data_IF_235665401595
#
_entry.id   IF_235665401595
#
_cell.length_a   1.000
_cell.length_b   1.000
_cell.length_c   1.000
_cell.angle_alpha   90.00
_cell.angle_beta   90.00
_cell.angle_gamma   90.00
#
_symmetry.space_group_name_H-M   'P 1'
#
loop_
_entity.id
_entity.type
_entity.pdbx_description
1 polymer ?
#
# COMPACT_ATOMS: atom_id res chain seq x y z
N UNK A 1 -14.85 -2.94 -17.71
CA UNK A 1 -14.46 -1.33 -18.06
C UNK A 1 -12.75 -0.87 -17.69
N UNK A 2 -12.03 -1.52 -17.01
CA UNK A 2 -10.89 -1.41 -16.47
C UNK A 2 -9.82 -1.14 -17.64
N UNK A 3 -9.92 -1.91 -18.92
CA UNK A 3 -9.28 -2.21 -20.06
C UNK A 3 -8.95 -1.15 -21.11
N UNK A 4 -10.04 -0.33 -21.19
CA UNK A 4 -10.33 0.78 -22.23
C UNK A 4 -9.44 2.43 -21.12
N UNK A 5 -8.95 2.59 -19.66
CA UNK A 5 -8.77 3.05 -19.14
C UNK A 5 -6.91 3.04 -18.77
N UNK A 6 -6.49 1.86 -18.88
CA UNK A 6 -5.27 1.13 -18.95
C UNK A 6 -4.31 1.69 -20.09
N UNK A 7 -3.24 2.50 -19.95
CA UNK A 7 -2.42 2.56 -21.19
C UNK A 7 -0.92 2.98 -20.94
N UNK A 8 -0.43 1.51 -20.09
CA UNK A 8 0.54 1.19 -20.00
C UNK A 8 1.13 -0.14 -20.11
N UNK A 9 2.83 -0.68 -19.96
CA UNK A 9 3.56 -1.58 -19.96
C UNK A 9 3.13 -2.31 -18.45
N UNK A 10 3.07 -3.59 -18.33
CA UNK A 10 3.27 -4.90 -17.51
C UNK A 10 4.61 -5.24 -17.54
N UNK A 11 5.27 -5.08 -16.91
CA UNK A 11 6.96 -5.95 -16.88
C UNK A 11 6.26 -7.28 -16.87
N UNK A 12 6.61 -8.37 -17.66
CA UNK A 12 6.37 -9.96 -17.31
C UNK A 12 7.15 -10.46 -16.69
N UNK A 13 6.95 -10.96 -15.49
CA UNK A 13 7.29 -11.11 -13.93
C UNK A 13 8.47 -12.43 -14.46
N UNK A 14 7.90 -13.30 -15.63
CA UNK A 14 8.72 -14.70 -15.62
C UNK A 14 10.25 -14.11 -16.21
N UNK A 15 10.21 -12.58 -16.93
CA UNK A 15 11.52 -11.93 -17.35
C UNK A 15 12.54 -11.56 -15.80
N UNK A 16 11.77 -11.50 -14.89
CA UNK A 16 12.54 -11.07 -13.64
C UNK A 16 12.62 -12.37 -12.51
N UNK A 17 12.80 -13.12 -12.62
CA UNK A 17 12.89 -14.33 -12.21
C UNK A 17 13.69 -14.01 -10.54
N UNK A 18 13.28 -13.80 -9.49
CA UNK A 18 13.89 -14.01 -8.01
C UNK A 18 13.69 -12.24 -7.78
N UNK A 19 13.39 -11.35 -8.73
CA UNK A 19 13.19 -10.04 -8.31
C UNK A 19 12.04 -9.98 -7.39
N UNK A 20 11.18 -11.08 -8.35
CA UNK A 20 9.49 -10.57 -7.34
C UNK A 20 9.34 -10.89 -6.27
N UNK A 21 10.38 -11.80 -6.03
CA UNK A 21 10.41 -12.80 -4.59
C UNK A 21 10.57 -12.06 -3.75
N UNK A 22 11.70 -11.34 -4.40
CA UNK A 22 12.45 -10.38 -3.54
C UNK A 22 11.94 -9.11 -3.31
N UNK A 23 11.39 -8.33 -3.81
CA UNK A 23 10.42 -7.22 -3.48
C UNK A 23 9.17 -7.80 -2.95
N UNK A 24 8.75 -8.74 -2.85
CA UNK A 24 7.62 -9.84 -2.25
C UNK A 24 7.81 -9.69 -0.67
N UNK A 25 9.00 -10.29 -0.51
CA UNK A 25 9.84 -10.38 0.54
C UNK A 25 10.06 -8.93 1.26
N UNK A 26 10.49 -8.23 0.67
CA UNK A 26 10.96 -7.00 1.05
C UNK A 26 9.76 -6.07 2.04
N UNK A 27 8.59 -5.94 0.99
CA UNK A 27 7.40 -5.36 1.48
C UNK A 27 7.00 -6.12 2.60
N UNK A 28 6.88 -7.69 2.69
CA UNK A 28 6.69 -7.78 4.39
C UNK A 28 7.35 -8.42 4.57
N UNK A 29 8.73 -7.91 5.07
CA UNK A 29 9.40 -7.94 6.34
C UNK A 29 9.51 -6.57 6.79
N UNK A 30 8.88 -5.47 5.95
CA UNK A 30 8.78 -4.35 6.16
C UNK A 30 8.35 -3.84 7.30
N UNK A 31 9.00 -3.68 8.49
CA UNK A 31 7.75 -2.92 9.65
C UNK A 31 6.68 -2.12 9.54
N UNK A 32 7.13 -1.14 9.06
CA UNK A 32 6.34 -0.20 9.05
C UNK A 32 4.72 -0.26 8.04
N UNK A 33 5.33 -1.41 7.00
CA UNK A 33 4.16 -1.75 6.28
C UNK A 33 3.10 -2.77 7.17
N UNK A 34 4.20 -3.63 7.90
CA UNK A 34 3.52 -5.01 8.41
C UNK A 34 2.10 -4.15 10.34
N UNK A 35 2.82 -3.15 10.14
CA UNK A 35 2.21 -2.28 11.85
C UNK A 35 0.54 -1.67 10.64
N UNK A 36 1.04 -1.02 9.50
CA UNK A 36 -0.36 0.01 9.38
C UNK A 36 -1.03 -1.10 8.64
N UNK A 37 -0.95 -2.64 7.74
CA UNK A 37 -1.33 -3.11 6.69
C UNK A 37 -1.66 -4.81 7.38
N UNK A 38 -1.23 -4.74 8.40
CA UNK A 38 -1.71 -5.84 9.15
C UNK A 38 -1.30 -6.97 8.24
N UNK A 39 -0.67 -7.44 7.77
CA UNK A 39 -1.33 -8.48 6.29
C UNK A 39 -1.83 -9.77 6.78
N UNK A 40 -2.39 -10.50 6.53
CA UNK A 40 -2.87 -11.56 5.67
C UNK A 40 -2.00 -12.47 5.54
N UNK A 41 -2.63 -11.56 3.94
CA UNK A 41 -1.97 -12.08 2.64
C UNK A 41 -1.37 -11.23 1.80
N UNK A 42 -0.01 -11.40 1.26
CA UNK A 42 0.08 -10.06 0.40
C UNK A 42 0.43 -10.96 -1.27
N UNK A 43 -0.61 -10.13 -1.75
CA UNK A 43 -0.45 -10.73 -3.31
C UNK A 43 0.59 -10.61 -4.45
N UNK A 44 0.28 -11.37 -5.18
CA UNK A 44 1.49 -11.12 -6.51
C UNK A 44 1.68 -9.64 -6.86
N UNK A 45 2.62 -9.25 -6.89
CA UNK A 45 3.01 -8.07 -7.42
C UNK A 45 3.06 -8.26 -8.78
N UNK A 46 2.89 -6.60 -9.07
CA UNK A 46 2.77 -6.18 -10.98
C UNK A 46 3.73 -5.10 -11.01
N UNK A 47 4.64 -4.97 -11.83
CA UNK A 47 5.65 -4.46 -12.01
C UNK A 47 4.97 -3.70 -13.36
N UNK A 48 4.58 -1.96 -13.34
CA UNK A 48 4.26 -0.96 -13.99
C UNK A 48 5.47 -0.38 -14.98
N UNK A 49 5.52 -0.22 -16.07
CA UNK A 49 6.36 0.80 -16.71
C UNK A 49 5.38 1.99 -17.46
N UNK A 50 5.45 3.10 -17.26
CA UNK A 50 5.09 4.34 -18.34
C UNK A 50 6.20 5.16 -18.87
N UNK A 51 5.59 5.23 -19.84
CA UNK A 51 6.59 5.57 -20.96
C UNK A 51 6.05 7.21 -21.45
N UNK A 52 6.19 8.21 -22.25
CA UNK A 52 5.79 9.47 -22.68
C UNK A 52 4.31 9.00 -23.50
N UNK A 53 3.23 9.74 -22.71
CA UNK A 53 1.98 9.53 -23.52
C UNK A 53 1.01 8.21 -22.98
N UNK A 54 1.72 7.89 -21.64
CA UNK A 54 1.10 6.46 -20.98
C UNK A 54 0.42 7.14 -19.66
N UNK A 55 -0.32 6.37 -19.29
CA UNK A 55 -1.53 6.91 -18.26
C UNK A 55 -2.01 5.54 -17.96
N UNK A 56 -3.05 5.75 -16.92
CA UNK A 56 -3.84 4.91 -15.99
C UNK A 56 -5.05 5.96 -15.58
N UNK A 57 -5.89 5.93 -16.39
CA UNK A 57 -7.33 6.42 -16.50
C UNK A 57 -7.83 6.08 -14.75
N UNK A 58 -9.22 6.91 -14.49
CA UNK A 58 -9.35 6.57 -12.84
C UNK A 58 -10.19 5.35 -12.52
N UNK A 59 -10.10 5.20 -11.65
CA UNK A 59 -10.35 3.38 -11.54
C UNK A 59 -10.68 3.01 -9.87
N UNK A 60 -11.01 2.44 -9.66
CA UNK A 60 -10.71 1.42 -8.32
C UNK A 60 -10.44 -0.75 -8.38
N UNK A 61 -9.50 -0.29 -7.98
CA UNK A 61 -9.27 -2.03 -7.61
C UNK A 61 -10.32 -2.75 -7.29
N UNK A 62 -10.11 -3.98 -7.88
CA UNK A 62 -11.12 -5.24 -7.47
C UNK A 62 -10.92 -5.90 -6.04
N UNK A 63 -12.52 -6.03 -5.41
CA UNK A 63 -12.33 -6.37 -3.79
C UNK A 63 -11.91 -7.20 -3.88
N UNK A 64 -12.03 -8.39 -4.56
CA UNK A 64 -11.85 -10.10 -4.66
C UNK A 64 -10.25 -10.22 -5.75
N UNK A 65 -9.40 -10.77 -5.48
CA UNK A 65 -8.01 -11.08 -6.39
C UNK A 65 -8.61 -12.16 -7.18
N UNK A 66 -7.90 -13.07 -8.35
CA UNK A 66 -8.48 -14.02 -9.30
C UNK A 66 -7.57 -14.96 -8.15
N UNK A 67 -6.86 -15.12 -7.22
CA UNK A 67 -6.39 -16.10 -6.13
C UNK A 67 -7.57 -16.56 -5.14
N UNK A 68 -8.94 -15.94 -5.14
CA UNK A 68 -9.73 -15.49 -4.20
C UNK A 68 -9.60 -14.69 -2.93
N UNK A 69 -8.51 -14.18 -2.21
CA UNK A 69 -8.57 -13.01 -1.22
C UNK A 69 -8.80 -11.54 -1.45
N UNK A 70 -9.36 -11.54 -0.41
CA UNK A 70 -9.64 -10.01 -0.32
C UNK A 70 -8.69 -8.94 -0.82
N UNK A 71 -8.76 -7.95 -1.33
CA UNK A 71 -8.35 -6.81 -1.45
C UNK A 71 -8.82 -5.67 -0.75
N UNK A 72 -7.95 -5.45 0.56
CA UNK A 72 -8.19 -4.46 1.75
C UNK A 72 -7.74 -3.51 1.33
N UNK A 73 -6.48 -3.11 1.07
CA UNK A 73 -5.26 -2.39 0.99
C UNK A 73 -4.83 -2.35 -0.26
N UNK A 74 -4.69 -1.35 -0.95
CA UNK A 74 -3.38 -1.52 -2.11
C UNK A 74 -1.96 -0.74 -1.60
N UNK A 75 -1.34 -1.07 -2.72
CA UNK A 75 0.39 -0.82 -1.94
C UNK A 75 0.97 -0.15 -3.72
N UNK A 76 1.68 1.26 -3.97
CA UNK A 76 2.43 1.32 -4.59
C UNK A 76 4.19 1.89 -4.24
N UNK A 77 4.57 0.84 -4.36
CA UNK A 77 6.14 1.12 -4.37
C UNK A 77 7.08 1.76 -5.49
N UNK A 78 6.94 2.57 -4.94
CA UNK A 78 8.11 3.75 -6.59
C UNK A 78 9.75 3.21 -6.74
N UNK A 79 9.66 2.61 -7.96
CA UNK A 79 11.18 1.89 -8.05
C UNK A 79 12.20 3.52 -9.38
N UNK A 80 11.36 4.55 -9.67
CA UNK A 80 11.95 5.56 -10.07
C UNK A 80 11.90 6.93 -9.22
N UNK A 81 12.92 7.43 -9.78
CA UNK A 81 13.30 8.68 -8.63
C UNK A 81 12.66 9.69 -9.27
N UNK A 82 11.74 10.45 -8.95
CA UNK A 82 10.68 11.81 -8.89
C UNK A 82 11.20 12.71 -10.09
N UNK A 83 12.79 13.15 -9.53
CA UNK A 83 13.19 13.84 -11.15
C UNK A 83 13.42 13.01 -12.13
N UNK A 84 13.36 11.68 -12.49
CA UNK A 84 13.82 11.46 -13.78
C UNK A 84 12.41 11.05 -14.82
N UNK A 85 11.82 11.53 -14.04
CA UNK A 85 10.47 11.80 -15.12
C UNK A 85 9.33 12.55 -15.08
N UNK A 86 8.55 13.10 -16.05
CA UNK A 86 7.32 14.47 -16.09
C UNK A 86 6.07 13.88 -16.19
N UNK A 87 5.36 14.41 -14.97
CA UNK A 87 3.77 13.87 -15.07
C UNK A 87 3.86 12.77 -14.06
N UNK A 88 2.90 11.39 -14.02
CA UNK A 88 2.98 10.29 -13.83
C UNK A 88 2.34 10.36 -12.16
N UNK A 89 1.93 11.50 -12.01
CA UNK A 89 1.56 11.27 -10.28
C UNK A 89 0.83 10.16 -10.48
N UNK A 90 0.91 9.24 -8.97
CA UNK A 90 -0.63 8.87 -8.21
C UNK A 90 -1.37 9.60 -7.58
N UNK A 91 -2.30 9.45 -8.29
CA UNK A 91 -3.47 10.62 -8.17
C UNK A 91 -4.43 10.07 -6.80
N UNK A 92 -5.05 10.12 -5.85
CA UNK A 92 -5.88 9.25 -5.21
C UNK A 92 -6.93 10.28 -4.53
N UNK A 93 -7.99 9.80 -4.77
CA UNK A 93 -9.55 10.55 -4.60
C UNK A 93 -9.65 10.61 -3.51
N UNK A 94 -9.81 11.75 -2.62
CA UNK A 94 -10.41 11.59 -0.82
C UNK A 94 -12.02 12.15 -1.02
N UNK A 95 -12.32 12.42 0.25
CA UNK A 95 -13.18 13.55 0.77
C UNK A 95 -13.02 14.78 0.69
N UNK A 96 -11.42 15.17 0.49
CA UNK A 96 -10.63 16.55 0.51
C UNK A 96 -10.03 16.78 -0.17
N UNK A 97 -10.54 16.05 -1.46
CA UNK A 97 -10.28 16.35 -2.89
C UNK A 97 -8.87 15.33 -3.41
N UNK A 98 -8.50 15.77 -4.65
CA UNK A 98 -7.05 14.55 -5.23
C UNK A 98 -5.85 15.05 -3.97
N UNK A 99 -5.27 14.07 -4.03
CA UNK A 99 -3.92 14.03 -3.16
C UNK A 99 -2.71 13.23 -4.38
N UNK A 100 -2.06 14.15 -4.88
CA UNK A 100 -0.93 13.49 -5.64
C UNK A 100 0.39 13.73 -5.16
N UNK A 101 0.83 11.78 -5.58
CA UNK A 101 1.70 11.29 -4.50
C UNK A 101 2.68 11.07 -5.81
N UNK A 102 3.89 11.10 -5.50
CA UNK A 102 5.26 11.08 -6.42
C UNK A 102 6.33 11.13 -5.34
N UNK A 103 6.92 9.84 -4.94
CA UNK A 103 7.82 9.54 -4.22
C UNK A 103 9.60 9.14 -4.51
N UNK A 104 10.28 9.34 -3.60
CA UNK A 104 11.49 9.00 -4.06
C UNK A 104 11.61 7.57 -4.30
N UNK A 105 12.34 6.73 -5.28
CA UNK A 105 12.48 5.12 -5.29
C UNK A 105 12.76 4.75 -4.22
N UNK A 106 12.23 3.89 -3.85
CA UNK A 106 12.25 2.42 -2.46
C UNK A 106 10.80 3.37 -1.60
N UNK A 107 10.60 4.49 -1.93
CA UNK A 107 9.08 4.73 -0.96
C UNK A 107 8.37 4.11 -1.68
N UNK A 108 7.01 3.89 -0.23
CA UNK A 108 5.65 2.63 -0.80
C UNK A 108 4.72 3.51 -0.16
N UNK A 109 3.47 3.60 -0.89
CA UNK A 109 1.99 4.06 -0.30
C UNK A 109 1.17 3.43 -0.39
N UNK A 110 0.13 3.49 0.65
CA UNK A 110 -0.38 2.78 1.09
C UNK A 110 -2.13 3.31 0.88
N UNK A 111 -3.21 2.43 0.24
CA UNK A 111 -4.26 3.24 0.54
C UNK A 111 -5.24 1.84 -0.05
N UNK A 112 -6.70 2.48 0.74
CA UNK A 112 -8.11 1.60 0.58
C UNK A 112 -8.11 1.37 -0.80
N UNK A 113 -8.20 -0.04 -0.90
CA UNK A 113 -8.55 -0.67 -2.32
C UNK A 113 -9.91 -0.31 -3.00
N UNK A 114 -10.43 -0.01 -2.43
CA UNK A 114 -12.27 0.61 -2.81
C UNK A 114 -11.89 2.08 -3.04
N UNK A 115 -10.56 3.03 -2.63
CA UNK A 115 -10.17 4.41 -3.11
C UNK A 115 -10.25 4.29 -4.88
N UNK A 116 -11.01 5.78 -5.38
CA UNK A 116 -10.72 6.09 -6.94
C UNK A 116 -9.75 6.66 -6.89
N UNK A 117 -8.45 5.97 -7.93
CA UNK A 117 -7.62 6.78 -8.03
C UNK A 117 -6.71 6.57 -9.46
N UNK A 118 -6.17 7.70 -10.20
CA UNK A 118 -5.23 7.06 -11.35
C UNK A 118 -3.74 7.47 -11.25
N UNK A 119 -3.23 7.19 -12.29
CA UNK A 119 -1.94 7.51 -13.12
C UNK A 119 -1.91 8.57 -13.71
N UNK A 120 -1.67 10.32 -13.75
CA UNK A 120 -1.36 10.72 -14.74
C UNK A 120 -0.33 10.56 -15.63
N UNK A 121 -0.18 10.99 -16.82
CA UNK A 121 0.29 10.91 -18.26
C UNK A 121 1.41 11.58 -17.43
N UNK A 122 2.22 10.51 -17.74
CA UNK A 122 4.16 10.44 -17.76
C UNK A 122 4.07 11.65 -19.36
N UNK A 123 5.47 12.79 -19.08
CA UNK A 123 5.08 13.48 -20.39
C UNK A 123 6.58 13.26 -20.98
N UNK A 124 7.67 13.31 -20.13
CA UNK A 124 8.57 12.64 -20.48
C UNK A 124 9.21 11.61 -19.53
N UNK A 125 10.54 11.18 -19.47
CA UNK A 125 11.04 9.99 -18.73
C UNK A 125 10.37 8.83 -18.83
N UNK A 126 10.56 8.20 -17.73
CA UNK A 126 10.08 6.45 -17.39
C UNK A 126 9.90 6.55 -15.75
N UNK A 127 8.90 6.16 -15.59
CA UNK A 127 7.90 5.39 -14.53
C UNK A 127 8.19 4.20 -14.06
N UNK A 128 8.68 3.61 -13.45
CA UNK A 128 8.09 2.18 -12.92
C UNK A 128 7.75 2.26 -11.57
N UNK A 129 7.00 1.01 -11.10
CA UNK A 129 6.37 1.48 -10.09
C UNK A 129 5.73 -0.43 -9.90
N UNK A 130 5.59 -0.81 -8.49
CA UNK A 130 5.82 -1.66 -8.16
C UNK A 130 3.87 -2.08 -7.77
N UNK A 131 3.41 -2.23 -7.92
CA UNK A 131 1.86 -2.34 -7.51
C UNK A 131 1.09 -4.15 -6.90
N UNK A 132 0.60 -3.87 -5.63
CA UNK A 132 0.09 -5.25 -5.10
C UNK A 132 -1.13 -4.96 -3.73
N UNK A 133 -1.30 -5.56 -3.65
CA UNK A 133 -2.81 -5.68 -2.72
C UNK A 133 -2.51 -6.53 -1.19
N UNK A 134 -3.04 -6.38 -0.28
CA UNK A 134 -3.20 -6.77 1.32
C UNK A 134 -4.52 -7.29 1.47
N UNK A 135 -4.95 -8.71 1.44
CA UNK A 135 -5.54 -9.12 2.69
C UNK A 135 -5.12 -8.50 3.51
N UNK A 136 -5.64 -7.62 4.22
CA UNK A 136 -5.22 -7.64 6.15
C UNK A 136 -6.47 -8.46 7.10
N UNK A 137 -5.53 -8.63 8.13
CA UNK A 137 -5.97 -9.39 9.44
C UNK A 137 -7.52 -9.15 9.39
N UNK A 138 -7.03 -7.64 9.93
CA UNK A 138 -8.45 -6.61 10.26
C UNK A 138 -9.08 -5.82 8.90
N UNK A 139 -10.60 -6.88 8.70
CA UNK A 139 -10.84 -6.04 7.70
C UNK A 139 -11.29 -4.61 7.64
N UNK A 140 -11.87 -4.10 8.93
CA UNK A 140 -12.27 -2.89 8.89
C UNK A 140 -11.24 -1.79 9.22
N UNK A 141 -11.17 -0.76 8.13
CA UNK A 141 -9.81 0.49 8.21
C UNK A 141 -10.23 1.12 9.36
N UNK A 142 -11.58 1.58 9.78
CA UNK A 142 -11.63 2.40 10.98
C UNK A 142 -11.35 0.84 12.39
N UNK A 143 -11.27 0.14 12.21
CA UNK A 143 -10.30 -1.30 13.53
C UNK A 143 -8.71 -1.11 13.08
N UNK A 144 -8.48 -0.81 12.13
CA UNK A 144 -6.71 -0.95 11.62
C UNK A 144 -6.36 0.78 12.65
N UNK A 145 -7.13 1.50 12.00
CA UNK A 145 -6.83 3.19 12.24
C UNK A 145 -6.85 2.78 13.84
N UNK A 146 -7.50 2.34 15.39
CA UNK A 146 -7.70 2.42 16.06
C UNK A 146 -6.23 1.66 16.48
N UNK A 147 -6.07 0.49 16.46
CA UNK A 147 -4.80 0.10 16.45
C UNK A 147 -3.83 0.24 16.63
N UNK A 148 -3.75 1.28 15.03
CA UNK A 148 -2.29 1.47 14.97
C UNK A 148 -2.08 3.27 15.83
N UNK A 149 -3.35 3.62 15.93
CA UNK A 149 -3.20 4.64 17.13
C UNK A 149 -2.94 4.04 18.94
N UNK A 150 -3.33 3.16 18.91
CA UNK A 150 -2.78 2.68 20.47
C UNK A 150 -1.62 2.28 20.23
N UNK A 151 -1.11 1.27 19.53
CA UNK A 151 0.45 1.17 18.88
C UNK A 151 1.38 2.04 19.46
N UNK A 152 0.77 3.04 18.71
CA UNK A 152 1.63 4.25 18.88
C UNK A 152 1.76 5.32 20.07
N UNK A 153 0.36 4.97 20.65
CA UNK A 153 0.77 5.59 22.09
C UNK A 153 1.35 5.04 23.19
N UNK A 154 1.06 3.71 22.91
CA UNK A 154 1.84 3.11 23.61
C UNK A 154 2.99 3.02 23.51
N UNK A 155 4.01 2.92 22.19
CA UNK A 155 5.28 3.45 22.04
C UNK A 155 5.90 4.51 22.39
N UNK A 156 5.47 5.66 22.49
CA UNK A 156 5.55 7.19 22.87
C UNK A 156 5.55 6.89 24.61
N UNK A 157 4.25 6.03 25.26
CA UNK A 157 4.06 5.92 26.55
C UNK A 157 5.18 5.26 27.53
N UNK A 158 6.03 4.19 26.67
CA UNK A 158 6.94 3.39 26.83
C UNK A 158 8.16 4.30 27.14
N UNK A 159 8.68 4.93 25.72
CA UNK A 159 9.72 6.04 25.70
C UNK A 159 9.85 6.95 26.84
N UNK A 160 8.85 7.45 27.01
CA UNK A 160 8.74 8.69 28.36
C UNK A 160 8.26 8.24 29.43
N UNK A 161 7.84 7.67 29.97
CA UNK A 161 7.67 7.21 31.60
C UNK A 161 7.94 5.86 31.69
N UNK A 162 8.41 4.61 30.98
CA UNK A 162 9.06 3.44 30.99
C UNK A 162 7.80 2.41 31.27
N UNK A 163 8.19 1.03 31.81
CA UNK A 163 7.34 -0.06 31.51
C UNK A 163 6.37 0.38 33.03
N UNK A 164 5.26 0.64 33.37
CA UNK A 164 4.48 0.33 34.43
C UNK A 164 2.66 -0.35 33.89
N UNK A 165 2.24 -0.13 35.15
CA UNK A 165 0.94 -0.62 35.19
C UNK A 165 -0.06 0.15 33.45
N UNK A 166 0.06 1.25 33.49
CA UNK A 166 -0.79 1.77 32.68
C UNK A 166 -0.25 1.62 30.89
N UNK A 167 0.82 1.09 30.81
CA UNK A 167 1.39 0.16 29.67
C UNK A 167 1.38 -0.71 29.55
N UNK A 168 0.51 -1.89 30.36
CA UNK A 168 0.33 -3.31 30.32
C UNK A 168 -1.19 -3.21 30.06
N UNK A 169 -2.18 -1.98 30.37
CA UNK A 169 -3.88 -1.83 29.82
C UNK A 169 -3.46 -1.40 28.70
N UNK A 170 -2.61 -0.46 27.89
CA UNK A 170 -2.89 -0.45 26.72
C UNK A 170 -2.59 -1.66 25.97
N UNK A 171 -1.26 -2.45 26.31
CA UNK A 171 -0.73 -3.71 25.73
C UNK A 171 -1.89 -4.75 25.50
N UNK A 172 -3.01 -4.73 27.01
CA UNK A 172 -3.73 -5.78 27.37
C UNK A 172 -5.10 -5.46 26.02
N UNK A 173 -5.40 -3.94 26.02
CA UNK A 173 -6.40 -3.40 25.20
C UNK A 173 -6.31 -3.26 24.19
N UNK A 174 -5.14 -3.34 23.08
CA UNK A 174 -4.71 -3.49 22.16
C UNK A 174 -4.69 -4.42 21.70
N UNK A 175 -4.22 -5.97 22.00
CA UNK A 175 -4.21 -7.37 22.13
C UNK A 175 -5.30 -7.96 22.00
N UNK A 176 -6.66 -7.55 23.10
CA UNK A 176 -7.94 -8.02 23.20
C UNK A 176 -8.65 -7.12 21.94
N UNK A 177 -8.45 -6.07 21.14
CA UNK A 177 -9.34 -5.43 20.36
C UNK A 177 -8.76 -6.64 18.99
N UNK A 178 -7.64 -6.83 18.94
CA UNK A 178 -7.29 -7.87 18.18
C UNK A 178 -7.39 -9.15 18.09
N UNK A 179 -7.68 -9.39 19.42
CA UNK A 179 -8.77 -10.94 19.00
C UNK A 179 -9.91 -10.60 18.91
N UNK A 180 -10.83 -9.73 19.04
CA UNK A 180 -12.13 -9.66 18.63
C UNK A 180 -11.91 -9.04 16.86
N UNK A 181 -10.75 -8.36 16.14
CA UNK A 181 -11.37 -8.00 15.10
C UNK A 181 -9.97 -8.57 14.28
N UNK A 182 -9.34 -9.61 14.53
CA UNK A 182 -8.62 -10.37 13.58
C UNK A 182 -9.40 -12.11 13.06
N UNK A 183 -9.21 -11.62 11.69
CA UNK A 183 -10.42 -12.93 10.80
C UNK A 183 -9.10 -13.50 10.15
#
# INVERSE_FOLDING_TARGET
MARAVKHNEQIEIARLPGVVDLLTAKVAQNTAFRNVAMPRHVSNIIVSRYRPGMSYGLHTDNAVLRSGHRADISFTLFLSDPDSYEGGELCLVTAFGEQRVKLPAGSLVLYPTGMLHRVDEVSAGERIAVVGWVQSRVRDPRHREILIDLDRVRVEYLKNAGHDHAADLLLKTSTNLRRMWDE
#
